data_IF_913578535080
#
_entry.id   IF_913578535080
#
_cell.length_a   1.000
_cell.length_b   1.000
_cell.length_c   1.000
_cell.angle_alpha   90.00
_cell.angle_beta   90.00
_cell.angle_gamma   90.00
#
_symmetry.space_group_name_H-M   'P 1'
#
loop_
_entity.id
_entity.type
_entity.pdbx_description
1 polymer ?
#
# COMPACT_ATOMS: atom_id res chain seq x y z
N UNK A 1 13.11 -11.11 -2.10
CA UNK A 1 12.91 -9.53 -2.04
C UNK A 1 13.32 -9.23 -0.39
N UNK A 2 14.59 -8.56 -0.02
CA UNK A 2 14.67 -8.14 1.33
C UNK A 2 13.76 -6.86 2.02
N UNK A 3 13.19 -7.22 3.10
CA UNK A 3 12.77 -6.21 3.69
C UNK A 3 12.85 -6.24 5.06
N UNK A 4 12.60 -5.01 5.84
CA UNK A 4 12.97 -4.93 7.45
C UNK A 4 12.19 -5.41 8.43
N UNK A 5 11.16 -4.56 9.36
CA UNK A 5 10.77 -4.87 10.10
C UNK A 5 9.34 -4.95 9.33
N UNK A 6 8.70 -6.45 9.23
CA UNK A 6 7.51 -6.85 8.76
C UNK A 6 6.44 -6.40 9.65
N UNK A 7 6.62 -6.60 10.68
CA UNK A 7 5.17 -6.33 11.68
C UNK A 7 5.03 -4.60 12.14
N UNK A 8 5.48 -3.75 11.39
CA UNK A 8 5.57 -2.45 11.77
C UNK A 8 4.12 -2.29 10.69
N UNK A 9 3.19 -1.89 11.47
CA UNK A 9 1.97 -1.05 10.71
C UNK A 9 2.00 0.09 10.52
N UNK A 10 0.68 0.73 9.55
CA UNK A 10 0.97 1.73 8.83
C UNK A 10 -0.79 1.81 8.43
N UNK A 11 -1.02 2.73 8.63
CA UNK A 11 -2.62 3.20 7.62
C UNK A 11 -2.30 3.24 6.09
N UNK A 12 -2.78 2.30 5.39
CA UNK A 12 -2.37 2.76 3.87
C UNK A 12 -3.39 3.27 3.35
N UNK A 13 -3.62 3.90 2.69
CA UNK A 13 -5.14 4.67 1.45
C UNK A 13 -4.14 4.67 0.37
N UNK A 14 -5.48 5.09 -0.62
CA UNK A 14 -5.37 5.51 -1.70
C UNK A 14 -4.76 7.00 -2.13
N UNK A 15 -3.74 7.29 -3.01
CA UNK A 15 -3.77 8.61 -3.50
C UNK A 15 -4.91 9.77 -3.99
N UNK A 16 -5.59 8.84 -5.08
CA UNK A 16 -7.06 9.55 -5.12
C UNK A 16 -8.37 9.84 -4.31
N UNK A 17 -7.80 9.24 -3.27
CA UNK A 17 -9.10 9.48 -1.86
C UNK A 17 -8.51 10.77 -1.20
N UNK A 18 -7.48 10.44 -1.12
CA UNK A 18 -6.71 11.82 -0.39
C UNK A 18 -6.60 13.09 -1.03
N UNK A 19 -6.47 12.75 -2.23
CA UNK A 19 -6.71 13.95 -3.31
C UNK A 19 -8.36 14.63 -3.33
N UNK A 20 -9.30 13.95 -3.05
CA UNK A 20 -10.94 14.18 -3.02
C UNK A 20 -10.95 14.42 -1.97
N UNK A 21 -10.02 14.32 -0.51
CA UNK A 21 -10.22 15.44 0.48
C UNK A 21 -9.82 17.06 0.56
N UNK A 22 -8.59 16.58 -0.35
CA UNK A 22 -7.67 17.95 -0.37
C UNK A 22 -9.03 19.38 -1.27
N UNK A 23 -9.39 18.85 -2.12
CA UNK A 23 -10.11 19.13 -2.78
C UNK A 23 -11.65 19.81 -2.28
N UNK A 24 -11.87 19.10 -1.39
CA UNK A 24 -13.02 19.44 -0.32
C UNK A 24 -12.27 20.00 0.99
N UNK A 25 -11.10 20.42 1.35
CA UNK A 25 -10.75 21.01 2.39
C UNK A 25 -10.79 22.63 1.85
N UNK A 26 -10.39 22.52 0.46
CA UNK A 26 -10.47 24.02 -0.65
C UNK A 26 -11.97 24.71 -1.13
N UNK A 27 -13.03 24.09 -0.85
CA UNK A 27 -14.43 24.04 -0.45
C UNK A 27 -14.81 24.88 1.09
N UNK A 28 -14.08 24.88 1.88
CA UNK A 28 -14.32 25.07 2.95
C UNK A 28 -14.48 26.63 3.54
N UNK A 29 -15.24 27.24 3.70
CA UNK A 29 -15.39 28.79 4.02
C UNK A 29 -14.11 29.32 5.24
N UNK A 30 -13.64 28.56 6.03
CA UNK A 30 -12.87 28.66 7.37
C UNK A 30 -11.76 27.92 6.86
N UNK A 31 -10.56 27.90 7.00
CA UNK A 31 -9.15 27.01 7.18
C UNK A 31 -9.31 26.39 7.81
N UNK A 32 -9.25 25.27 8.30
CA UNK A 32 -8.94 23.85 9.52
C UNK A 32 -8.44 22.89 9.03
N UNK A 33 -7.23 22.51 9.94
CA UNK A 33 -6.62 21.23 10.02
C UNK A 33 -7.35 19.83 10.01
N UNK A 34 -7.13 18.67 9.30
CA UNK A 34 -7.34 17.98 9.22
C UNK A 34 -7.01 16.71 9.02
N UNK A 35 -6.79 15.68 9.87
CA UNK A 35 -6.38 14.19 9.32
C UNK A 35 -7.35 13.53 8.72
N UNK A 36 -6.84 12.91 7.39
CA UNK A 36 -6.67 12.28 6.08
C UNK A 36 -6.09 11.09 6.40
N UNK A 37 -6.59 9.82 6.67
CA UNK A 37 -6.38 8.53 7.17
C UNK A 37 -7.75 7.42 6.69
N UNK A 38 -7.16 6.33 6.40
CA UNK A 38 -8.59 5.49 6.18
C UNK A 38 -9.17 5.12 7.88
N UNK A 39 -8.24 5.00 8.70
CA UNK A 39 -8.17 4.72 10.03
C UNK A 39 -8.26 3.00 10.67
N UNK A 40 -7.82 2.60 9.90
CA UNK A 40 -7.16 1.09 9.64
C UNK A 40 -5.70 1.00 9.93
N UNK A 41 -4.61 0.66 10.48
CA UNK A 41 -3.72 -0.39 10.03
C UNK A 41 -3.60 -1.58 9.86
N UNK A 42 -2.33 -1.85 8.68
CA UNK A 42 -2.07 -3.62 8.53
C UNK A 42 -0.79 -3.22 8.40
N UNK A 43 0.26 -4.49 8.62
CA UNK A 43 1.49 -5.00 8.83
C UNK A 43 1.83 -4.49 7.10
N UNK A 44 3.47 -4.59 7.57
CA UNK A 44 3.77 -4.85 6.01
C UNK A 44 3.68 -6.46 5.65
N UNK A 45 3.61 -7.11 6.81
CA UNK A 45 3.40 -8.68 6.33
C UNK A 45 1.77 -8.88 5.76
N UNK A 46 1.35 -8.05 6.79
CA UNK A 46 -0.38 -8.54 5.89
C UNK A 46 -0.01 -7.71 4.02
N UNK A 47 0.37 -6.40 3.80
CA UNK A 47 1.20 -6.07 2.72
C UNK A 47 1.20 -7.18 1.94
N UNK A 48 2.28 -7.31 2.26
CA UNK A 48 2.93 -8.95 1.28
C UNK A 48 2.39 -10.08 0.82
N UNK A 49 1.72 -10.47 1.95
CA UNK A 49 0.31 -11.26 2.00
C UNK A 49 -0.59 -11.23 0.89
N UNK A 50 -1.32 -9.91 0.86
CA UNK A 50 -2.20 -9.63 0.00
C UNK A 50 -1.77 -9.33 -1.68
N UNK A 51 -0.29 -8.92 -1.80
CA UNK A 51 0.36 -9.01 -2.84
C UNK A 51 0.03 -10.31 -3.62
N UNK A 52 0.79 -11.45 -2.46
CA UNK A 52 1.05 -12.74 -2.98
C UNK A 52 -0.58 -13.07 -3.37
N UNK A 53 -1.01 -13.11 -2.71
CA UNK A 53 -2.57 -13.47 -3.12
C UNK A 53 -3.41 -13.04 -4.78
N UNK A 54 -2.91 -11.49 -4.59
CA UNK A 54 -3.47 -10.83 -5.73
C UNK A 54 -2.47 -11.50 -6.69
N UNK A 55 -1.17 -11.81 -6.79
CA UNK A 55 -0.36 -12.82 -7.68
C UNK A 55 -0.76 -13.88 -8.16
N UNK A 56 -2.17 -14.65 -7.73
CA UNK A 56 -2.32 -16.54 -7.39
C UNK A 56 -0.83 -17.02 -6.95
N UNK A 57 -0.08 -16.74 -5.83
CA UNK A 57 0.85 -16.80 -5.88
C UNK A 57 0.80 -17.64 -4.19
N UNK A 58 -0.74 -17.97 -3.66
CA UNK A 58 -0.64 -18.57 -2.50
C UNK A 58 -1.68 -19.37 -2.98
N UNK A 59 -1.29 -21.11 -2.94
CA UNK A 59 -2.47 -22.36 -2.92
C UNK A 59 -3.31 -22.38 -2.19
N UNK A 60 -4.49 -23.24 -2.71
CA UNK A 60 -5.35 -23.16 -1.44
C UNK A 60 -4.99 -24.36 -0.44
N UNK A 61 -4.99 -24.15 0.47
CA UNK A 61 -4.72 -24.77 1.78
C UNK A 61 -2.92 -24.64 2.19
N UNK A 62 -2.49 -24.13 1.48
CA UNK A 62 -0.85 -23.63 1.82
C UNK A 62 -0.88 -23.22 2.96
N UNK A 63 0.30 -23.13 3.78
CA UNK A 63 0.81 -22.39 4.76
C UNK A 63 1.09 -21.11 4.24
N UNK A 64 0.63 -19.89 4.47
CA UNK A 64 0.79 -18.71 4.10
C UNK A 64 2.45 -18.31 4.69
N UNK A 65 2.75 -18.74 5.99
CA UNK A 65 4.08 -18.06 6.66
C UNK A 65 5.36 -19.02 5.59
N UNK A 66 4.87 -20.48 5.14
CA UNK A 66 5.98 -20.80 4.45
C UNK A 66 6.42 -20.03 3.21
N UNK A 67 4.82 -20.08 2.52
CA UNK A 67 5.04 -19.56 0.70
C UNK A 67 5.90 -17.99 1.22
N UNK A 68 5.20 -16.44 2.52
CA UNK A 68 5.58 -15.90 2.36
C UNK A 68 7.28 -15.87 2.51
N UNK A 69 8.11 -16.83 3.20
CA UNK A 69 9.39 -16.87 3.58
C UNK A 69 10.16 -17.28 2.07
N UNK A 70 9.61 -18.09 1.07
CA UNK A 70 10.07 -18.45 -0.48
C UNK A 70 10.52 -16.83 -1.05
N UNK A 71 9.56 -15.69 -0.90
CA UNK A 71 9.64 -14.23 -1.29
C UNK A 71 10.16 -13.41 -0.87
N UNK A 72 10.23 -13.58 0.29
CA UNK A 72 10.68 -12.57 1.08
C UNK A 72 11.87 -13.20 2.41
N UNK A 73 13.12 -12.14 2.52
CA UNK A 73 14.40 -12.59 3.34
C UNK A 73 13.71 -11.29 4.29
N UNK A 74 13.91 -11.64 5.24
CA UNK A 74 13.51 -10.09 6.90
C UNK A 74 15.22 -10.07 6.95
N UNK A 75 15.73 -8.61 6.75
CA UNK A 75 17.11 -8.09 6.59
C UNK A 75 17.35 -7.68 7.84
N UNK A 76 17.96 -7.74 8.98
CA UNK A 76 17.67 -6.46 10.42
C UNK A 76 18.46 -5.28 10.00
N UNK A 77 19.55 -5.46 9.05
CA UNK A 77 20.19 -4.25 8.44
C UNK A 77 19.26 -3.34 7.80
N UNK A 78 18.27 -3.61 7.50
CA UNK A 78 16.99 -2.49 7.10
C UNK A 78 15.84 -2.00 8.04
N UNK A 79 16.07 -2.78 9.40
CA UNK A 79 15.24 -2.42 10.44
C UNK A 79 15.75 -0.57 10.76
N UNK A 80 14.76 -0.01 11.32
CA UNK A 80 14.86 1.70 11.65
C UNK A 80 14.71 1.77 12.86
N UNK A 81 16.34 2.48 13.50
CA UNK A 81 15.89 2.68 15.08
C UNK A 81 15.08 3.44 15.47
N UNK A 82 14.35 3.36 16.54
CA UNK A 82 12.62 4.32 16.62
C UNK A 82 11.49 3.68 15.51
N UNK A 83 11.69 3.06 15.21
CA UNK A 83 10.51 2.67 14.63
C UNK A 83 9.09 2.90 15.49
N UNK A 84 8.14 3.25 14.85
CA UNK A 84 7.10 3.00 15.27
C UNK A 84 5.97 1.53 15.31
N UNK A 85 5.31 1.51 16.06
CA UNK A 85 4.73 0.24 16.03
C UNK A 85 3.73 0.19 14.91
N UNK A 86 3.12 1.32 15.43
CA UNK A 86 1.51 1.24 14.84
C UNK A 86 1.28 2.78 14.40
N UNK A 87 1.05 3.04 13.51
CA UNK A 87 0.72 4.36 13.33
C UNK A 87 -0.97 4.34 12.10
N UNK A 88 -1.82 5.09 13.00
CA UNK A 88 -2.92 5.14 12.42
C UNK A 88 -3.90 6.16 12.53
N UNK A 89 -4.22 6.92 11.51
CA UNK A 89 -5.01 7.95 11.96
C UNK A 89 -6.18 7.98 12.13
N UNK A 90 -6.80 9.37 12.79
CA UNK A 90 -8.47 9.54 13.14
C UNK A 90 -8.69 10.48 12.70
N UNK A 91 -9.70 10.07 11.17
CA UNK A 91 -10.06 11.12 9.86
C UNK A 91 -11.50 11.68 10.69
N UNK A 92 -11.89 11.12 11.87
CA UNK A 92 -13.43 11.64 12.31
C UNK A 92 -13.76 12.71 11.66
N UNK A 93 -12.84 14.16 12.41
CA UNK A 93 -13.03 15.64 11.91
C UNK A 93 -13.33 15.50 10.28
N UNK A 94 -12.04 14.92 9.75
CA UNK A 94 -12.58 15.30 8.33
C UNK A 94 -13.92 14.32 7.70
N UNK A 95 -14.44 13.24 8.02
CA UNK A 95 -15.50 12.66 7.87
C UNK A 95 -16.84 13.35 8.31
N UNK A 96 -16.67 14.00 9.09
CA UNK A 96 -18.24 14.82 9.51
C UNK A 96 -18.31 15.74 8.65
N UNK A 97 -16.72 16.43 8.83
CA UNK A 97 -16.84 18.04 8.32
C UNK A 97 -16.94 18.21 6.68
N UNK A 98 -16.15 17.22 5.97
CA UNK A 98 -16.12 16.97 4.63
C UNK A 98 -17.17 16.37 3.51
N UNK A 99 -17.52 15.77 5.03
CA UNK A 99 -18.46 14.26 4.38
C UNK A 99 -17.93 13.35 3.25
N UNK A 100 -16.03 13.49 3.93
CA UNK A 100 -15.02 12.56 2.94
C UNK A 100 -15.23 11.08 3.83
N UNK A 101 -15.05 10.21 3.02
CA UNK A 101 -14.46 9.11 3.29
C UNK A 101 -13.88 8.31 2.00
N UNK A 102 -12.68 7.12 2.94
CA UNK A 102 -12.08 6.43 1.19
C UNK A 102 -12.90 5.42 0.97
N UNK A 103 -12.63 5.79 -0.39
CA UNK A 103 -13.95 4.71 -1.18
C UNK A 103 -12.77 3.24 -1.92
N UNK A 104 -11.52 3.05 -1.30
CA UNK A 104 -10.61 1.77 -2.01
C UNK A 104 -10.03 1.53 -0.58
N UNK A 105 -10.33 0.37 -0.23
CA UNK A 105 -9.72 -0.19 0.75
C UNK A 105 -8.41 -0.67 0.91
N UNK A 106 -7.91 -1.51 2.09
CA UNK A 106 -6.49 -2.31 1.54
C UNK A 106 -6.55 -2.70 0.83
N UNK A 107 -7.09 -3.76 0.85
CA UNK A 107 -6.86 -4.88 -0.46
C UNK A 107 -6.91 -4.70 -2.30
N UNK A 108 -8.11 -3.55 -1.77
CA UNK A 108 -8.22 -2.71 -3.38
C UNK A 108 -6.98 -1.91 -3.66
N UNK A 109 -6.98 -1.26 -2.70
CA UNK A 109 -5.07 -0.64 -2.70
C UNK A 109 -4.12 -1.82 -3.46
N UNK A 110 -3.92 -2.60 -2.70
CA UNK A 110 -2.61 -3.50 -3.06
C UNK A 110 -2.91 -4.45 -4.64
N UNK A 111 -4.18 -4.94 -4.94
CA UNK A 111 -4.36 -5.04 -6.07
C UNK A 111 -4.54 -3.82 -7.09
N UNK A 112 -4.75 -2.70 -7.18
CA UNK A 112 -4.36 -1.21 -7.71
C UNK A 112 -3.01 -1.98 -8.31
N UNK A 113 -2.02 -1.26 -7.16
CA UNK A 113 -0.62 -1.49 -7.18
C UNK A 113 -0.06 -2.56 -8.38
N UNK A 114 -0.56 -3.59 -7.88
CA UNK A 114 0.24 -5.03 -8.73
C UNK A 114 -0.35 -5.15 -10.03
N UNK A 115 -1.56 -4.79 -10.09
CA UNK A 115 -2.24 -4.69 -11.83
C UNK A 115 -1.15 -3.61 -12.38
N UNK A 116 -0.97 -2.42 -11.48
CA UNK A 116 -0.35 -1.67 -12.75
C UNK A 116 1.11 -1.56 -12.88
N UNK A 117 1.85 -2.53 -11.80
CA UNK A 117 3.04 -2.63 -11.97
C UNK A 117 3.12 -3.96 -13.09
N UNK A 118 2.37 -4.71 -12.74
CA UNK A 118 2.16 -6.17 -13.88
C UNK A 118 2.67 -5.72 -15.08
N UNK A 119 1.65 -4.53 -15.57
CA UNK A 119 1.43 -4.03 -16.93
C UNK A 119 2.48 -3.29 -17.14
N UNK A 120 3.02 -2.34 -16.44
CA UNK A 120 4.65 -1.78 -16.72
C UNK A 120 5.50 -3.23 -17.54
N UNK A 121 5.56 -4.02 -16.01
CA UNK A 121 6.79 -5.38 -16.48
C UNK A 121 6.36 -6.11 -17.78
N UNK A 122 5.28 -6.14 -18.15
CA UNK A 122 4.17 -6.70 -19.42
C UNK A 122 5.06 -5.85 -20.33
N UNK A 123 4.89 -4.60 -20.67
CA UNK A 123 5.12 -3.63 -21.38
C UNK A 123 7.09 -3.55 -21.45
N UNK A 124 7.51 -3.47 -20.40
CA UNK A 124 9.20 -3.87 -20.70
C UNK A 124 9.67 -4.82 -21.39
N UNK A 125 8.69 -5.95 -21.06
CA UNK A 125 9.63 -7.15 -21.78
C UNK A 125 8.97 -7.16 -22.87
N UNK A 126 8.09 -6.69 -23.57
CA UNK A 126 7.51 -6.75 -25.14
C UNK A 126 8.32 -5.13 -26.18
N UNK A 127 9.12 -4.49 -25.33
CA UNK A 127 10.40 -3.54 -26.06
C UNK A 127 11.34 -4.29 -26.72
N UNK A 128 11.39 -4.60 -28.35
CA UNK A 128 12.10 -4.75 -28.40
C UNK A 128 14.16 -4.77 -28.71
N UNK A 129 14.80 -5.46 -27.82
CA UNK A 129 15.76 -5.15 -28.18
C UNK A 129 16.91 -4.44 -29.51
N UNK A 130 16.43 -3.05 -29.48
CA UNK A 130 17.15 -2.98 -30.59
C UNK A 130 18.94 -3.41 -30.79
N UNK A 131 19.30 -4.41 -31.18
CA UNK A 131 20.68 -3.98 -31.17
C UNK A 131 21.51 -3.50 -32.04
N UNK A 132 22.56 -2.57 -31.34
CA UNK A 132 22.98 -1.86 -31.87
C UNK A 132 24.06 -2.56 -32.82
N UNK A 133 23.95 -2.04 -34.31
CA UNK A 133 25.09 -2.92 -35.13
C UNK A 133 25.77 -1.75 -34.92
N UNK A 134 27.04 -2.29 -34.48
CA UNK A 134 28.44 -1.24 -34.24
C UNK A 134 28.44 -1.06 -35.91
#
# INVERSE_FOLDING_TARGET
>A
VKLGNMQARRDWGFAGDYVRAMHAMLQQEKPVDYVIATGTSHSVYEFVVEVLRSLNLIPAGADVAQVVNEYVEVDPKLFRTGEIHDLRGDAAQARSALNWKPEVDFSGLVRMMVESDAGIAANQSAKPQFAGKA
#
